data_IF_336924743215
#
_entry.id   IF_336924743215
#
_cell.length_a   1.000
_cell.length_b   1.000
_cell.length_c   1.000
_cell.angle_alpha   90.00
_cell.angle_beta   90.00
_cell.angle_gamma   90.00
#
_symmetry.space_group_name_H-M   'P 1'
#
loop_
_entity.id
_entity.type
_entity.pdbx_description
1 polymer ?
#
# COMPACT_ATOMS: atom_id res chain seq x y z
N UNK A 1 47.01 2.22 -3.12
CA UNK A 1 45.56 1.72 -3.18
C UNK A 1 44.06 3.33 -3.15
N UNK A 2 43.44 2.99 -3.93
CA UNK A 2 42.74 3.81 -4.23
C UNK A 2 40.78 3.39 -4.62
N UNK A 3 39.91 3.25 -3.66
CA UNK A 3 38.51 2.45 -4.45
C UNK A 3 38.06 3.95 -5.36
N UNK A 4 38.57 3.20 -6.59
CA UNK A 4 37.93 4.29 -7.76
C UNK A 4 36.55 3.38 -7.63
N UNK A 5 35.17 4.92 -7.70
CA UNK A 5 33.95 4.09 -8.22
C UNK A 5 33.76 3.99 -9.31
N UNK A 6 33.88 2.46 -10.19
CA UNK A 6 33.79 2.92 -11.34
C UNK A 6 32.29 2.55 -11.96
N UNK A 7 31.59 3.54 -12.43
CA UNK A 7 29.95 3.26 -12.97
C UNK A 7 30.25 2.53 -13.85
N UNK A 8 29.47 1.73 -13.93
CA UNK A 8 29.08 0.68 -15.65
C UNK A 8 28.92 1.25 -16.49
N UNK A 9 29.10 0.59 -18.10
CA UNK A 9 29.13 1.40 -18.84
C UNK A 9 28.22 1.50 -19.77
N UNK A 10 27.40 2.65 -20.16
CA UNK A 10 26.05 2.79 -20.52
C UNK A 10 25.69 1.20 -21.16
N UNK A 11 26.06 0.82 -22.15
CA UNK A 11 25.65 -0.44 -22.66
C UNK A 11 25.18 -1.62 -21.43
N UNK A 12 26.50 -1.70 -20.23
CA UNK A 12 26.19 -2.77 -19.18
C UNK A 12 24.81 -2.26 -18.64
N UNK A 13 24.60 -0.93 -18.18
CA UNK A 13 23.33 -0.54 -18.05
C UNK A 13 22.12 -0.71 -18.57
N UNK A 14 22.31 -0.48 -19.78
CA UNK A 14 21.13 -1.17 -20.81
C UNK A 14 20.87 -2.39 -20.95
N UNK A 15 21.73 -3.32 -21.02
CA UNK A 15 21.26 -4.45 -20.91
C UNK A 15 20.97 -4.91 -19.06
N UNK A 16 21.08 -4.24 -18.16
CA UNK A 16 20.75 -4.68 -16.98
C UNK A 16 19.27 -4.82 -17.06
N UNK A 17 18.92 -3.40 -17.27
CA UNK A 17 17.40 -2.53 -17.50
C UNK A 17 16.51 -3.50 -17.85
N UNK A 18 17.07 -3.60 -19.64
CA UNK A 18 16.07 -4.46 -20.15
C UNK A 18 16.01 -6.16 -19.47
N UNK A 19 16.93 -6.39 -18.73
CA UNK A 19 16.60 -8.16 -18.69
C UNK A 19 15.83 -8.04 -17.21
N UNK A 20 16.13 -6.94 -16.05
CA UNK A 20 15.24 -6.41 -15.08
C UNK A 20 13.78 -6.54 -15.85
N UNK A 21 13.76 -5.62 -16.53
CA UNK A 21 12.03 -6.09 -17.36
C UNK A 21 11.47 -7.18 -17.67
N UNK A 22 12.37 -8.00 -18.57
CA UNK A 22 12.24 -9.39 -18.88
C UNK A 22 12.41 -10.68 -17.29
N UNK A 23 12.12 -9.44 -16.44
CA UNK A 23 12.31 -10.85 -15.10
C UNK A 23 13.71 -11.50 -15.06
N UNK A 24 13.94 -11.64 -15.88
CA UNK A 24 15.57 -12.30 -15.31
C UNK A 24 16.52 -11.73 -14.81
N UNK A 25 16.43 -13.05 -13.38
CA UNK A 25 17.13 -12.94 -12.31
C UNK A 25 19.16 -12.21 -12.61
N UNK A 26 18.66 -11.55 -11.16
CA UNK A 26 20.28 -10.77 -11.43
C UNK A 26 21.33 -11.44 -11.54
N UNK A 27 21.42 -12.73 -10.98
CA UNK A 27 22.75 -13.68 -10.91
C UNK A 27 22.83 -14.24 -12.64
N UNK A 28 21.51 -14.20 -13.05
CA UNK A 28 21.83 -14.70 -14.70
C UNK A 28 22.40 -13.74 -15.56
N UNK A 29 21.69 -12.24 -14.99
CA UNK A 29 22.37 -10.95 -15.67
C UNK A 29 24.07 -10.52 -15.44
N UNK A 30 24.16 -11.20 -14.54
CA UNK A 30 25.75 -11.04 -14.46
C UNK A 30 26.41 -12.26 -15.14
N UNK A 31 26.07 -13.43 -14.77
CA UNK A 31 26.83 -14.52 -15.61
C UNK A 31 26.56 -14.30 -17.39
N UNK A 32 26.09 -13.71 -17.68
CA UNK A 32 25.36 -13.73 -19.17
C UNK A 32 27.33 -12.18 -19.38
N UNK A 33 27.31 -11.13 -18.86
CA UNK A 33 28.73 -10.54 -18.78
C UNK A 33 29.80 -11.48 -18.98
N UNK A 34 29.66 -12.11 -17.58
CA UNK A 34 31.05 -12.91 -17.21
C UNK A 34 31.18 -13.75 -18.72
N UNK A 35 30.35 -14.44 -19.41
CA UNK A 35 30.41 -15.40 -20.49
C UNK A 35 30.60 -14.15 -22.08
N UNK A 36 29.89 -13.25 -21.91
CA UNK A 36 30.47 -12.45 -23.23
C UNK A 36 31.99 -11.40 -23.09
N UNK A 37 32.53 -11.73 -21.70
CA UNK A 37 33.85 -11.45 -21.39
C UNK A 37 35.02 -12.14 -21.42
N UNK A 38 34.45 -13.27 -21.45
CA UNK A 38 35.61 -14.35 -21.34
C UNK A 38 36.26 -14.78 -19.96
N UNK A 39 35.19 -14.22 -18.94
CA UNK A 39 35.80 -14.73 -17.63
C UNK A 39 35.43 -13.83 -16.50
N UNK A 40 35.63 -14.12 -14.96
CA UNK A 40 35.24 -12.86 -13.67
C UNK A 40 36.61 -11.93 -13.94
N UNK A 41 37.30 -11.91 -14.35
CA UNK A 41 38.59 -10.94 -14.27
C UNK A 41 38.49 -10.31 -15.46
N UNK A 42 38.44 -10.36 -16.05
CA UNK A 42 37.48 -9.37 -17.52
C UNK A 42 37.04 -8.30 -17.27
N UNK A 43 36.03 -8.38 -16.42
CA UNK A 43 34.89 -7.72 -15.88
C UNK A 43 35.35 -6.74 -14.46
N UNK A 44 34.65 -5.58 -14.74
CA UNK A 44 35.32 -4.09 -14.69
C UNK A 44 34.51 -4.20 -13.34
N UNK A 45 33.41 -4.99 -12.88
CA UNK A 45 32.38 -4.45 -11.59
C UNK A 45 31.87 -6.24 -11.59
N UNK A 46 31.32 -6.68 -10.03
CA UNK A 46 31.00 -7.75 -9.61
C UNK A 46 29.71 -7.95 -9.58
N UNK A 47 28.85 -9.13 -9.09
CA UNK A 47 27.88 -9.31 -8.93
C UNK A 47 26.65 -8.26 -7.87
N UNK A 48 27.64 -7.71 -7.31
CA UNK A 48 26.77 -7.62 -6.21
C UNK A 48 26.75 -6.19 -7.14
N UNK A 49 27.20 -5.51 -7.66
CA UNK A 49 27.20 -4.10 -8.02
C UNK A 49 25.93 -4.19 -9.11
N UNK A 50 25.31 -5.21 -9.85
CA UNK A 50 24.18 -5.41 -11.00
C UNK A 50 23.06 -5.33 -9.85
N UNK A 51 23.09 -5.90 -8.52
CA UNK A 51 22.13 -6.33 -7.54
C UNK A 51 22.10 -4.53 -7.18
N UNK A 52 23.06 -3.63 -7.13
CA UNK A 52 22.91 -2.35 -6.46
C UNK A 52 22.27 -1.35 -7.29
N UNK A 53 22.75 -1.32 -8.78
CA UNK A 53 22.50 -1.19 -9.79
C UNK A 53 20.82 -1.40 -10.38
N UNK A 54 20.70 -2.84 -9.89
CA UNK A 54 18.71 -2.91 -10.00
C UNK A 54 18.08 -2.38 -8.95
N UNK A 55 18.61 -2.36 -7.48
CA UNK A 55 17.70 -1.71 -6.43
C UNK A 55 18.10 0.10 -6.76
N UNK A 56 19.10 0.13 -7.08
CA UNK A 56 18.88 1.59 -6.78
C UNK A 56 18.96 2.67 -8.41
N UNK A 57 18.62 2.28 -9.59
CA UNK A 57 18.84 2.74 -10.14
C UNK A 57 17.51 2.74 -11.73
N UNK A 58 17.32 1.18 -11.33
CA UNK A 58 16.06 0.46 -11.47
C UNK A 58 14.99 0.43 -11.02
N UNK A 59 14.54 -0.04 -9.98
CA UNK A 59 13.56 -0.19 -9.08
C UNK A 59 13.25 1.12 -8.28
N UNK A 60 14.26 1.66 -7.74
CA UNK A 60 13.48 2.83 -7.10
C UNK A 60 12.96 4.38 -8.24
N UNK A 61 13.66 4.21 -8.79
CA UNK A 61 13.74 5.15 -10.18
C UNK A 61 11.69 5.00 -10.74
N UNK A 62 11.60 3.50 -11.30
CA UNK A 62 10.63 3.11 -11.40
C UNK A 62 9.67 3.50 -10.46
N UNK A 63 9.79 3.35 -9.04
CA UNK A 63 8.90 3.58 -7.65
C UNK A 63 8.37 5.12 -7.58
N UNK A 64 9.89 5.49 -7.89
CA UNK A 64 9.39 7.31 -8.09
C UNK A 64 8.22 7.96 -9.20
N UNK A 65 8.26 6.94 -10.05
CA UNK A 65 7.81 7.30 -11.42
C UNK A 65 6.10 6.72 -11.18
N UNK A 66 6.27 5.31 -10.66
CA UNK A 66 4.98 5.16 -10.53
C UNK A 66 3.95 5.93 -9.41
N UNK A 67 4.43 6.43 -8.20
CA UNK A 67 4.03 7.00 -7.46
C UNK A 67 3.11 8.24 -8.09
N UNK A 68 4.28 8.84 -8.59
CA UNK A 68 3.70 10.19 -9.43
C UNK A 68 2.67 10.00 -10.93
N UNK A 69 2.68 9.00 -11.54
CA UNK A 69 1.17 8.59 -12.30
C UNK A 69 0.21 8.35 -11.21
N UNK A 70 0.41 7.34 -10.09
CA UNK A 70 -0.81 6.98 -8.97
C UNK A 70 -1.35 9.02 -8.75
N UNK A 71 -0.51 9.86 -8.55
CA UNK A 71 -0.74 11.16 -7.94
C UNK A 71 -1.94 11.62 -8.88
N UNK A 72 -1.01 11.52 -9.97
CA UNK A 72 -1.76 12.57 -11.32
C UNK A 72 -3.14 11.59 -11.70
N UNK A 73 -3.02 10.16 -11.89
CA UNK A 73 -4.48 9.59 -11.86
C UNK A 73 -5.54 10.33 -10.96
N UNK A 74 -4.88 10.33 -9.49
CA UNK A 74 -5.88 10.73 -8.01
C UNK A 74 -6.69 12.31 -8.53
N UNK A 75 -5.65 12.97 -8.92
CA UNK A 75 -6.24 13.89 -9.20
C UNK A 75 -7.23 14.03 -10.69
N UNK A 76 -6.71 13.34 -11.87
CA UNK A 76 -7.55 12.96 -12.84
C UNK A 76 -8.89 12.60 -12.12
N UNK A 77 -9.13 11.77 -11.20
CA UNK A 77 -10.19 11.16 -10.84
C UNK A 77 -11.07 11.96 -9.96
N UNK A 78 -10.39 13.20 -9.71
CA UNK A 78 -10.71 14.42 -9.00
C UNK A 78 -11.13 15.66 -10.05
N UNK A 79 -10.61 15.63 -11.03
CA UNK A 79 -11.17 16.69 -12.20
C UNK A 79 -12.70 16.17 -12.83
N UNK A 80 -12.42 14.46 -13.22
CA UNK A 80 -13.58 14.58 -13.49
C UNK A 80 -14.74 14.39 -12.92
N UNK A 81 -14.55 13.73 -11.30
CA UNK A 81 -15.64 13.71 -10.57
C UNK A 81 -15.14 14.62 -9.12
N UNK A 82 -16.24 15.86 -8.83
CA UNK A 82 -15.64 16.77 -7.27
C UNK A 82 -16.16 16.02 -6.54
N UNK A 83 -17.00 15.21 -6.34
CA UNK A 83 -17.02 14.39 -5.15
C UNK A 83 -16.35 13.18 -5.15
N UNK A 84 -15.43 12.81 -5.65
CA UNK A 84 -14.63 12.10 -5.35
C UNK A 84 -13.24 12.98 -4.19
N UNK A 85 -12.89 11.70 -3.29
CA UNK A 85 -12.05 12.78 -2.49
C UNK A 85 -10.23 11.59 -2.31
N UNK A 86 -9.43 12.56 -1.95
CA UNK A 86 -8.16 12.05 -1.60
C UNK A 86 -7.19 12.68 -1.02
N UNK A 87 -6.44 12.16 -0.17
CA UNK A 87 -5.48 12.67 0.51
C UNK A 87 -3.79 12.35 0.52
N UNK A 88 -3.34 12.79 0.35
CA UNK A 88 -1.80 12.35 0.65
C UNK A 88 -0.54 12.81 1.56
N UNK A 89 0.08 11.92 2.40
CA UNK A 89 1.07 12.29 2.67
C UNK A 89 2.46 11.94 2.41
N UNK A 90 3.02 12.43 1.71
CA UNK A 90 4.38 12.58 1.47
C UNK A 90 5.88 12.30 2.73
N UNK A 91 6.76 12.07 2.31
CA UNK A 91 7.95 11.68 2.97
C UNK A 91 8.87 13.02 2.03
N UNK A 92 10.17 13.10 3.08
CA UNK A 92 10.47 13.99 2.84
C UNK A 92 11.31 14.13 1.45
N UNK A 93 11.28 12.83 0.49
CA UNK A 93 12.03 12.27 -0.75
C UNK A 93 10.73 12.54 -1.83
N UNK A 94 9.60 13.16 -1.49
CA UNK A 94 8.42 12.95 -2.19
C UNK A 94 7.71 11.79 -2.16
N UNK A 95 7.90 10.69 -1.80
CA UNK A 95 7.62 9.23 -1.70
C UNK A 95 6.74 9.07 -1.11
N UNK A 96 5.09 8.37 -1.29
CA UNK A 96 4.23 8.42 -1.01
C UNK A 96 3.88 7.65 0.35
N UNK A 97 3.93 8.39 1.47
CA UNK A 97 3.80 7.37 2.96
C UNK A 97 2.61 7.40 3.34
N UNK A 98 1.76 8.01 2.66
CA UNK A 98 0.30 7.37 3.38
C UNK A 98 -0.67 8.25 1.95
N UNK A 99 -1.48 7.66 1.49
CA UNK A 99 -2.86 7.62 0.51
C UNK A 99 -4.12 7.14 0.96
N UNK A 100 -5.15 8.37 1.05
CA UNK A 100 -6.40 7.55 1.37
C UNK A 100 -7.29 7.92 -0.01
N UNK A 101 -7.95 7.41 -0.51
CA UNK A 101 -9.10 7.80 -1.50
C UNK A 101 -10.52 6.89 -1.43
N UNK A 102 -11.52 7.78 -2.20
CA UNK A 102 -12.93 7.37 -1.72
C UNK A 102 -13.25 7.93 -3.25
N UNK A 103 -14.61 7.28 -3.75
CA UNK A 103 -15.31 7.97 -5.08
C UNK A 103 -16.76 8.34 -4.31
N UNK A 104 -16.65 9.08 -5.15
CA UNK A 104 -18.47 9.75 -5.16
C UNK A 104 -19.20 8.74 -4.67
N UNK A 105 -19.11 7.56 -4.86
CA UNK A 105 -20.65 6.02 -4.68
C UNK A 105 -20.54 5.62 -3.73
N UNK A 106 -19.41 5.28 -3.18
CA UNK A 106 -18.73 4.59 -1.74
C UNK A 106 -19.30 5.92 -0.64
N UNK A 107 -18.67 7.59 -1.08
CA UNK A 107 -19.34 8.28 -0.11
C UNK A 107 -20.92 8.78 0.17
N UNK A 108 -21.85 8.52 -0.84
CA UNK A 108 -23.11 7.93 -1.07
C UNK A 108 -23.52 7.07 -0.66
N UNK A 109 -22.90 5.79 -0.21
CA UNK A 109 -23.28 4.64 -0.12
C UNK A 109 -22.78 4.82 1.32
N UNK A 110 -21.65 5.28 1.71
CA UNK A 110 -21.73 5.20 3.50
C UNK A 110 -23.08 6.75 3.78
N UNK A 111 -23.29 7.69 3.65
CA UNK A 111 -24.32 8.52 3.92
C UNK A 111 -25.66 7.22 4.63
N UNK A 112 -25.95 6.60 4.06
CA UNK A 112 -26.96 5.17 4.05
C UNK A 112 -26.27 4.07 4.96
N UNK A 113 -25.07 3.80 4.67
CA UNK A 113 -25.35 2.40 5.16
C UNK A 113 -23.67 2.29 5.92
N UNK A 114 -23.11 3.69 6.35
CA UNK A 114 -22.08 3.66 7.43
C UNK A 114 -22.09 4.06 8.81
N UNK A 115 -23.51 3.41 9.26
CA UNK A 115 -23.62 3.05 10.71
C UNK A 115 -22.41 1.92 11.27
N UNK A 116 -22.51 1.24 10.97
CA UNK A 116 -20.89 -0.03 11.24
C UNK A 116 -20.29 -0.38 9.91
N UNK A 117 -19.09 0.08 10.16
CA UNK A 117 -18.07 -0.46 8.97
C UNK A 117 -16.75 -0.92 9.32
N UNK A 118 -16.18 -1.82 8.81
CA UNK A 118 -14.86 -2.99 8.91
C UNK A 118 -13.57 -1.98 8.60
N UNK A 119 -13.04 -2.11 9.52
CA UNK A 119 -11.39 -2.13 8.19
C UNK A 119 -10.61 -3.38 8.51
N UNK A 120 -10.02 -3.53 7.74
CA UNK A 120 -9.11 -4.45 7.58
C UNK A 120 -7.44 -4.04 6.79
N UNK A 121 -6.78 -4.31 7.00
CA UNK A 121 -5.30 -4.03 6.65
C UNK A 121 -4.68 -5.51 6.30
N UNK A 122 -4.15 -5.32 4.32
CA UNK A 122 -3.99 -6.81 4.04
C UNK A 122 -2.45 -7.08 4.65
N UNK A 123 -2.11 -7.97 5.48
CA UNK A 123 -1.20 -9.32 5.61
C UNK A 123 -0.34 -8.87 4.51
N UNK A 124 -0.34 -8.74 3.07
CA UNK A 124 0.90 -8.56 2.63
C UNK A 124 1.42 -7.02 1.93
N UNK A 125 2.56 -6.65 2.28
CA UNK A 125 2.93 -5.42 1.73
C UNK A 125 3.29 -6.06 0.38
N UNK A 126 2.79 -4.99 -1.08
CA UNK A 126 2.79 -4.90 -2.42
C UNK A 126 4.54 -4.96 -2.60
N UNK A 127 4.67 -4.65 -4.12
CA UNK A 127 6.23 -4.35 -4.35
C UNK A 127 6.89 -3.62 -3.74
N UNK A 128 6.00 -2.36 -3.65
CA UNK A 128 6.33 -1.18 -2.58
C UNK A 128 6.69 -1.26 -1.38
N UNK A 129 6.41 -2.24 -1.02
CA UNK A 129 6.41 -2.62 0.62
C UNK A 129 5.32 -1.79 1.51
N UNK A 130 4.02 -1.37 0.49
CA UNK A 130 3.20 -0.58 1.12
C UNK A 130 2.06 -1.58 1.48
N UNK A 131 1.39 -1.74 2.66
CA UNK A 131 0.21 -1.87 3.12
C UNK A 131 -0.95 -1.53 2.41
N UNK A 132 -1.92 -2.29 1.82
CA UNK A 132 -3.55 -2.07 1.75
C UNK A 132 -4.30 -1.71 3.03
N UNK A 133 -5.05 -0.60 3.47
CA UNK A 133 -6.41 -0.68 3.93
C UNK A 133 -7.70 -0.64 3.21
N UNK A 134 -8.42 -1.65 3.74
CA UNK A 134 -9.78 -0.88 3.34
C UNK A 134 -11.03 -0.88 4.21
N UNK A 135 -11.60 -0.09 4.10
CA UNK A 135 -12.54 0.30 4.49
C UNK A 135 -13.98 -0.22 3.63
N UNK A 136 -15.29 -1.24 4.60
CA UNK A 136 -15.84 -1.81 3.48
C UNK A 136 -17.43 -1.93 4.89
N UNK A 137 -18.21 -1.62 4.22
CA UNK A 137 -19.56 -1.40 4.57
C UNK A 137 -20.40 -2.24 4.34
N UNK A 138 -21.89 -3.00 4.56
CA UNK A 138 -22.95 -3.95 4.61
C UNK A 138 -23.89 -2.97 4.00
N UNK A 139 -24.43 -3.09 2.84
CA UNK A 139 -25.44 -2.59 2.25
C UNK A 139 -26.99 -3.51 2.56
N UNK A 140 -27.97 -2.93 2.36
CA UNK A 140 -29.36 -3.65 2.60
C UNK A 140 -29.24 -4.66 1.92
N UNK A 141 -28.69 -5.47 1.38
CA UNK A 141 -28.92 -6.93 0.49
C UNK A 141 -27.73 -7.58 1.55
N UNK A 142 -27.20 -7.34 2.70
CA UNK A 142 -26.50 -8.12 3.26
C UNK A 142 -24.96 -7.92 2.51
N UNK A 143 -24.78 -7.44 1.84
CA UNK A 143 -23.41 -7.38 0.57
C UNK A 143 -22.12 -6.16 1.12
N UNK A 144 -21.28 -6.84 1.59
CA UNK A 144 -19.70 -6.17 1.10
C UNK A 144 -19.81 -4.90 0.49
N UNK A 145 -19.70 -3.60 0.95
CA UNK A 145 -19.96 -2.53 -0.17
C UNK A 145 -18.34 -1.77 0.12
N UNK A 146 -16.99 -1.53 -1.02
CA UNK A 146 -16.12 -0.75 -0.27
C UNK A 146 -16.19 0.44 -0.46
N UNK A 147 -16.08 1.03 1.12
CA UNK A 147 -16.32 2.50 0.94
C UNK A 147 -15.66 3.12 0.72
N UNK A 148 -13.91 2.90 0.92
CA UNK A 148 -12.58 3.70 0.37
C UNK A 148 -11.43 2.84 0.91
N UNK A 149 -10.52 3.81 0.07
CA UNK A 149 -9.02 2.67 0.35
C UNK A 149 -7.88 3.59 0.95
N UNK A 150 -6.69 3.07 1.66
CA UNK A 150 -5.94 3.83 2.28
C UNK A 150 -4.66 2.40 1.19
N UNK A 151 -3.19 2.93 1.15
CA UNK A 151 -2.15 2.71 1.26
C UNK A 151 -1.03 3.41 2.31
N UNK A 152 -0.17 2.16 2.78
CA UNK A 152 0.25 2.71 4.31
C UNK A 152 1.69 2.29 4.40
N UNK A 153 2.93 2.98 3.96
CA UNK A 153 4.33 2.56 4.33
C UNK A 153 4.45 1.93 5.52
N UNK A 154 3.71 2.35 6.38
CA UNK A 154 4.60 1.82 7.96
C UNK A 154 2.51 1.56 8.79
N UNK A 155 2.28 0.21 9.28
CA UNK A 155 1.45 0.33 10.33
C UNK A 155 1.48 0.35 11.47
N UNK A 156 1.80 2.16 12.03
CA UNK A 156 1.91 3.10 13.27
C UNK A 156 0.38 3.56 13.40
N UNK A 157 0.61 3.92 14.98
CA UNK A 157 -0.21 4.62 15.32
C UNK A 157 -0.44 5.79 14.64
N UNK A 158 0.30 6.44 14.57
CA UNK A 158 0.10 8.08 13.34
C UNK A 158 -0.41 7.94 12.18
N UNK A 159 0.09 7.11 11.59
CA UNK A 159 -0.12 6.31 10.29
C UNK A 159 -2.10 6.09 9.95
N UNK A 160 -2.23 5.46 11.39
CA UNK A 160 -3.92 5.41 11.43
C UNK A 160 -4.66 6.25 12.01
N UNK A 161 -4.34 7.44 12.53
CA UNK A 161 -4.97 8.19 13.10
C UNK A 161 -5.01 9.38 11.83
N UNK A 162 -3.69 9.41 11.42
CA UNK A 162 -4.28 10.68 9.84
C UNK A 162 -5.09 9.84 9.01
N UNK A 163 -5.40 8.31 8.76
CA UNK A 163 -6.09 7.40 8.03
C UNK A 163 -7.16 7.80 8.82
N UNK A 164 -8.06 7.33 9.97
CA UNK A 164 -9.23 7.70 10.24
C UNK A 164 -9.55 8.92 10.64
N UNK A 165 -8.45 10.47 10.45
CA UNK A 165 -9.03 11.91 10.33
C UNK A 165 -9.12 12.14 9.09
N UNK A 166 -9.04 11.64 8.31
CA UNK A 166 -9.46 11.94 6.61
C UNK A 166 -10.42 11.16 6.43
N UNK A 167 -10.74 10.08 6.58
CA UNK A 167 -12.17 9.25 6.47
C UNK A 167 -12.83 9.96 7.16
N UNK A 168 -12.74 10.23 8.72
CA UNK A 168 -13.32 11.32 9.48
C UNK A 168 -13.90 12.71 8.26
N UNK A 169 -12.93 13.46 7.90
CA UNK A 169 -13.36 14.74 7.29
C UNK A 169 -13.99 14.56 5.93
N UNK A 170 -13.79 13.11 5.51
CA UNK A 170 -14.80 12.68 4.34
C UNK A 170 -15.86 12.77 4.13
N UNK A 171 -15.99 11.79 5.30
CA UNK A 171 -17.64 11.71 5.81
C UNK A 171 -18.39 12.93 6.44
N UNK A 172 -18.05 14.33 6.16
CA UNK A 172 -18.49 15.26 7.15
C UNK A 172 -18.27 15.64 8.26
N UNK A 173 -17.42 14.99 9.32
CA UNK A 173 -17.76 14.94 10.52
C UNK A 173 -18.31 14.17 11.39
N UNK A 174 -18.96 13.28 10.30
CA UNK A 174 -20.02 11.46 10.86
C UNK A 174 -18.80 10.74 11.65
N UNK A 175 -18.79 10.57 12.61
CA UNK A 175 -18.02 9.15 12.49
C UNK A 175 -18.96 7.88 12.50
N UNK A 176 -19.40 6.97 12.39
CA UNK A 176 -20.11 5.68 12.33
C UNK A 176 -20.18 5.09 13.63
N UNK A 177 -21.14 4.69 14.36
CA UNK A 177 -21.74 4.24 15.75
C UNK A 177 -20.54 2.82 15.85
N UNK A 178 -20.15 2.22 14.80
CA UNK A 178 -19.01 0.92 15.42
C UNK A 178 -18.42 0.76 14.14
N UNK A 179 -17.03 0.63 14.84
CA UNK A 179 -15.77 -0.16 13.79
C UNK A 179 -15.48 -1.36 13.93
N UNK A 180 -15.25 -2.34 13.25
CA UNK A 180 -14.84 -3.53 13.39
C UNK A 180 -13.58 -3.49 12.66
N UNK A 181 -12.22 -4.30 13.27
CA UNK A 181 -11.28 -4.28 13.12
C UNK A 181 -10.24 -5.45 13.30
N UNK A 182 -9.35 -5.72 12.43
CA UNK A 182 -8.58 -7.10 12.39
C UNK A 182 -7.65 -7.30 13.17
N UNK A 183 -6.74 -5.74 13.30
CA UNK A 183 -5.42 -5.31 13.52
C UNK A 183 -5.95 -4.87 15.19
N UNK A 184 -5.90 -4.96 16.59
CA UNK A 184 -6.35 -4.29 17.62
C UNK A 184 -5.80 -3.61 18.24
N UNK A 185 -4.44 -3.39 18.75
CA UNK A 185 -4.25 -2.39 19.41
C UNK A 185 -3.81 -1.08 19.05
N UNK A 186 -3.45 -1.16 17.97
CA UNK A 186 -2.61 -0.05 17.39
C UNK A 186 -4.03 1.14 16.52
N UNK A 187 -4.86 0.24 15.82
CA UNK A 187 -6.07 0.81 15.36
C UNK A 187 -7.14 1.32 15.96
N UNK A 188 -7.26 0.75 17.65
CA UNK A 188 -7.95 1.17 18.66
C UNK A 188 -7.78 2.30 19.39
N UNK A 189 -6.66 2.28 19.33
CA UNK A 189 -6.15 4.02 20.01
C UNK A 189 -5.87 4.71 19.37
N UNK A 190 -6.15 4.58 17.70
CA UNK A 190 -5.96 5.95 17.07
C UNK A 190 -7.54 6.13 17.15
N UNK A 191 -8.56 4.88 16.96
CA UNK A 191 -10.17 5.29 16.82
C UNK A 191 -10.44 6.03 18.06
N UNK A 192 -10.03 5.70 19.05
CA UNK A 192 -10.50 5.98 20.43
C UNK A 192 -9.84 7.69 20.70
N UNK A 193 -8.94 8.56 19.39
CA UNK A 193 -8.38 9.61 19.33
C UNK A 193 -9.31 10.48 18.63
N UNK A 194 -9.51 9.44 16.98
CA UNK A 194 -9.90 10.69 16.34
C UNK A 194 -11.83 10.55 16.47
N UNK A 195 -12.26 9.57 17.23
CA UNK A 195 -13.78 8.91 16.95
C UNK A 195 -14.08 8.57 18.08
N UNK A 196 -14.44 8.74 19.39
CA UNK A 196 -14.17 8.72 20.56
C UNK A 196 -15.61 8.17 20.89
N UNK A 197 -16.25 8.43 20.16
CA UNK A 197 -17.93 8.06 20.32
C UNK A 197 -18.29 6.95 19.69
N UNK A 198 -17.06 6.06 19.26
CA UNK A 198 -17.42 5.17 17.84
C UNK A 198 -17.14 3.65 19.14
N UNK A 199 -17.97 2.76 18.87
CA UNK A 199 -17.64 1.79 19.29
C UNK A 199 -16.75 0.76 18.55
N UNK A 200 -15.34 0.64 18.87
CA UNK A 200 -14.61 -0.57 18.46
C UNK A 200 -14.91 -2.14 19.22
N UNK A 201 -14.53 -2.75 17.79
CA UNK A 201 -14.73 -4.09 18.08
C UNK A 201 -13.76 -5.13 17.02
N UNK A 202 -12.78 -5.95 18.44
CA UNK A 202 -12.12 -6.87 17.45
C UNK A 202 -12.99 -7.87 16.62
N UNK A 203 -12.59 -8.21 15.09
CA UNK A 203 -13.16 -9.12 14.88
C UNK A 203 -13.43 -10.52 15.49
N UNK A 204 -12.15 -10.91 15.95
CA UNK A 204 -12.01 -12.13 16.64
C UNK A 204 -13.15 -12.28 17.78
N UNK A 205 -12.97 -11.36 18.87
CA UNK A 205 -13.73 -10.86 19.82
C UNK A 205 -15.15 -11.16 19.26
N UNK A 206 -15.66 -10.60 17.78
CA UNK A 206 -16.93 -10.43 17.71
C UNK A 206 -17.08 -12.18 16.59
N UNK A 207 -16.28 -12.80 15.89
CA UNK A 207 -16.80 -14.09 16.19
C UNK A 207 -16.82 -15.10 17.22
N UNK A 208 -16.04 -14.51 18.09
CA UNK A 208 -15.95 -15.48 19.77
C UNK A 208 -17.59 -15.09 19.88
N UNK A 209 -17.40 -13.76 20.48
CA UNK A 209 -18.75 -13.70 21.20
C UNK A 209 -20.18 -13.97 20.39
N UNK A 210 -20.18 -14.06 18.88
CA UNK A 210 -21.44 -14.72 17.93
C UNK A 210 -21.56 -16.37 17.84
N UNK A 211 -20.46 -16.88 17.95
CA UNK A 211 -20.14 -18.20 17.92
C UNK A 211 -19.79 -18.44 16.74
N UNK A 212 -19.31 -17.64 16.02
CA UNK A 212 -18.79 -17.59 14.68
C UNK A 212 -17.60 -18.37 14.14
N UNK A 213 -16.92 -18.76 15.40
CA UNK A 213 -15.69 -19.42 15.24
C UNK A 213 -15.72 -20.51 14.14
N UNK A 214 -15.88 -21.23 14.32
CA UNK A 214 -16.13 -22.30 13.43
C UNK A 214 -16.32 -22.25 12.01
N UNK A 215 -17.33 -20.99 11.38
CA UNK A 215 -17.75 -20.52 10.03
C UNK A 215 -16.09 -20.46 9.27
N UNK A 216 -15.96 -21.55 8.70
CA UNK A 216 -14.98 -21.02 7.35
C UNK A 216 -14.99 -19.46 6.68
N UNK A 217 -15.94 -19.35 6.19
CA UNK A 217 -15.68 -18.04 5.83
C UNK A 217 -15.81 -17.01 6.36
N UNK A 218 -16.61 -16.96 7.97
CA UNK A 218 -15.83 -15.98 8.78
C UNK A 218 -14.67 -15.68 9.24
N UNK A 219 -13.98 -16.72 9.86
CA UNK A 219 -12.77 -17.39 10.21
C UNK A 219 -11.39 -17.22 9.37
N UNK A 220 -11.67 -16.38 8.44
CA UNK A 220 -10.62 -16.36 7.46
C UNK A 220 -9.75 -17.50 6.69
N UNK A 221 -10.44 -18.71 7.68
CA UNK A 221 -9.82 -20.00 6.97
C UNK A 221 -10.26 -20.67 5.60
N UNK A 222 -10.19 -19.86 4.45
CA UNK A 222 -10.35 -19.55 3.43
C UNK A 222 -9.81 -18.72 2.69
N UNK A 223 -8.06 -18.66 2.77
CA UNK A 223 -7.15 -18.70 2.07
C UNK A 223 -6.14 -19.10 2.42
#
# INVERSE_FOLDING_TARGET
>A
MLKQHRKPSMFVRRTIENNEKAGIRPNKTYQSFVAAAGGHRELNFIKKDVRNYITREVRNVSELQDEKEFEKYLLRMKEKNQNFFFKLELEDDQSIKLAFWEDARSRATCEYFGDVISFDTTYNTNTYNMVFGSFIGVNQHSQSTLLGCALMKNEDIQSFKWLFECWLCCMGGNAPKGILTVQCALMQRAIEACMPTTIHRNWNDFLIKYGFVDNKELSGNVF
#
